data_IF_048436879523
#
_entry.id   IF_048436879523
#
_cell.length_a   1.000
_cell.length_b   1.000
_cell.length_c   1.000
_cell.angle_alpha   90.00
_cell.angle_beta   90.00
_cell.angle_gamma   90.00
#
_symmetry.space_group_name_H-M   'P 1'
#
loop_
_entity.id
_entity.type
_entity.pdbx_description
1 polymer ?
#
# COMPACT_ATOMS: atom_id res chain seq x y z
N UNK A 1 -49.94 5.25 -12.98
CA UNK A 1 -50.76 3.63 -13.37
C UNK A 1 -49.87 2.75 -13.64
N UNK A 2 -49.53 2.09 -12.43
CA UNK A 2 -48.57 0.79 -12.43
C UNK A 2 -49.43 0.01 -13.41
N UNK A 3 -49.05 -0.72 -14.35
CA UNK A 3 -49.91 -1.56 -15.24
C UNK A 3 -49.81 -2.91 -14.15
N UNK A 4 -50.50 -3.29 -13.88
CA UNK A 4 -50.79 -4.66 -13.46
C UNK A 4 -50.77 -5.83 -14.30
N UNK A 5 -49.56 -6.49 -14.19
CA UNK A 5 -49.04 -8.12 -15.14
C UNK A 5 -49.43 -8.41 -14.06
N UNK A 6 -50.23 -9.42 -14.00
CA UNK A 6 -50.64 -10.79 -13.20
C UNK A 6 -49.77 -11.65 -13.28
N UNK A 7 -49.00 -11.96 -12.84
CA UNK A 7 -47.47 -13.16 -12.93
C UNK A 7 -46.54 -13.33 -11.63
N UNK A 8 -46.57 -13.91 -10.49
CA UNK A 8 -45.37 -14.29 -9.79
C UNK A 8 -44.62 -13.05 -9.81
N UNK A 9 -44.68 -12.03 -8.58
CA UNK A 9 -43.44 -11.45 -8.29
C UNK A 9 -42.75 -12.78 -7.94
N UNK A 10 -40.98 -13.03 -8.55
CA UNK A 10 -40.67 -13.94 -8.15
C UNK A 10 -39.00 -13.31 -7.71
N UNK A 11 -39.02 -12.96 -6.36
CA UNK A 11 -38.66 -12.06 -5.44
C UNK A 11 -37.10 -13.08 -5.41
N UNK A 12 -36.29 -12.85 -6.55
CA UNK A 12 -35.12 -13.38 -6.71
C UNK A 12 -33.76 -13.55 -5.37
N UNK A 13 -33.93 -12.39 -4.62
CA UNK A 13 -33.41 -12.31 -3.28
C UNK A 13 -33.64 -13.49 -2.29
N UNK A 14 -34.88 -13.47 -2.18
CA UNK A 14 -35.58 -14.61 -1.22
C UNK A 14 -35.53 -15.99 -1.42
N UNK A 15 -35.83 -15.99 -2.73
CA UNK A 15 -35.32 -17.38 -3.36
C UNK A 15 -34.02 -17.99 -3.33
N UNK A 16 -32.84 -16.77 -3.71
CA UNK A 16 -31.73 -17.45 -3.34
C UNK A 16 -31.46 -17.41 -1.73
N UNK A 17 -31.78 -16.66 -1.15
CA UNK A 17 -31.48 -16.84 0.36
C UNK A 17 -31.94 -18.25 0.85
N UNK A 18 -33.65 -18.32 0.34
CA UNK A 18 -33.51 -19.91 0.49
C UNK A 18 -33.19 -21.29 0.22
N UNK A 19 -32.69 -20.65 -1.19
CA UNK A 19 -31.17 -22.08 -1.71
C UNK A 19 -30.42 -22.36 -1.07
N UNK A 20 -29.83 -20.71 -0.19
CA UNK A 20 -28.58 -20.96 0.60
C UNK A 20 -28.35 -21.37 1.31
N UNK A 21 -29.80 -21.15 2.67
CA UNK A 21 -30.60 -21.29 3.77
C UNK A 21 -31.14 -23.01 3.94
N UNK A 22 -31.73 -23.26 2.77
CA UNK A 22 -31.49 -24.78 2.91
C UNK A 22 -30.22 -26.11 2.80
N UNK A 23 -29.05 -25.49 2.69
CA UNK A 23 -27.68 -26.25 2.37
C UNK A 23 -27.16 -25.40 4.24
N UNK A 24 -26.99 -24.54 3.97
CA UNK A 24 -25.74 -23.70 5.25
C UNK A 24 -26.30 -22.68 6.00
N UNK A 25 -25.93 -22.75 7.37
CA UNK A 25 -26.57 -22.23 8.43
C UNK A 25 -25.60 -21.16 7.91
N UNK A 26 -25.97 -19.41 8.26
CA UNK A 26 -25.75 -18.90 8.36
C UNK A 26 -26.07 -17.44 9.22
N UNK A 27 -25.51 -16.92 10.11
CA UNK A 27 -25.65 -15.63 10.77
C UNK A 27 -25.47 -14.52 10.14
N UNK A 28 -26.75 -13.51 10.48
CA UNK A 28 -27.15 -12.34 9.89
C UNK A 28 -26.57 -11.99 8.76
N UNK A 29 -24.78 -11.98 10.09
CA UNK A 29 -24.14 -10.72 8.90
C UNK A 29 -23.38 -11.23 7.62
N UNK A 30 -23.39 -13.12 8.19
CA UNK A 30 -22.70 -13.97 6.65
C UNK A 30 -23.51 -13.82 5.40
N UNK A 31 -25.12 -13.74 6.03
CA UNK A 31 -26.40 -13.66 4.91
C UNK A 31 -26.07 -12.35 4.61
N UNK A 32 -26.31 -11.92 5.51
CA UNK A 32 -26.31 -10.10 4.61
C UNK A 32 -25.66 -9.95 3.62
N UNK A 33 -23.69 -10.35 3.73
CA UNK A 33 -22.82 -10.46 2.74
C UNK A 33 -23.16 -10.85 1.48
N UNK A 34 -24.46 -11.86 1.43
CA UNK A 34 -24.76 -12.43 0.27
C UNK A 34 -25.38 -11.82 -0.98
N UNK A 35 -25.87 -10.51 -0.33
CA UNK A 35 -26.43 -9.21 -0.92
C UNK A 35 -25.82 -8.03 -0.72
N UNK A 36 -24.55 -8.02 -0.24
CA UNK A 36 -24.41 -6.38 0.35
C UNK A 36 -24.23 -5.36 -0.30
N UNK A 37 -23.90 -5.39 -1.63
CA UNK A 37 -24.32 -4.37 -2.78
C UNK A 37 -25.76 -3.58 -3.28
N UNK A 38 -26.84 -4.42 -2.59
CA UNK A 38 -27.89 -4.00 -2.28
C UNK A 38 -28.60 -3.64 -1.28
N UNK A 39 -29.21 -2.38 -1.38
CA UNK A 39 -29.36 -1.20 -0.35
C UNK A 39 -28.32 -0.33 0.73
N UNK A 40 -28.20 0.37 -0.01
CA UNK A 40 -27.32 1.72 0.26
C UNK A 40 -27.08 1.75 1.90
N UNK A 41 -26.32 2.04 2.53
CA UNK A 41 -26.34 2.11 3.71
C UNK A 41 -26.47 1.25 5.21
N UNK A 42 -27.09 0.55 4.68
CA UNK A 42 -27.50 -1.06 5.69
C UNK A 42 -26.24 -1.76 5.77
N UNK A 43 -25.95 -1.92 7.09
CA UNK A 43 -25.00 -3.11 7.37
C UNK A 43 -25.94 -4.54 7.09
N UNK A 44 -24.28 -5.36 6.97
CA UNK A 44 -24.90 -6.94 6.50
C UNK A 44 -25.81 -7.55 7.51
N UNK A 45 -25.09 -7.13 8.94
CA UNK A 45 -26.47 -7.57 10.17
C UNK A 45 -27.66 -7.22 9.69
N UNK A 46 -27.69 -5.99 9.54
CA UNK A 46 -29.59 -5.94 9.19
C UNK A 46 -29.84 -6.33 8.14
N UNK A 47 -29.16 -6.01 7.25
CA UNK A 47 -29.46 -6.60 5.41
C UNK A 47 -30.07 -8.34 5.92
N UNK A 48 -29.24 -8.93 6.18
CA UNK A 48 -29.07 -10.67 6.72
C UNK A 48 -30.91 -10.80 7.63
N UNK A 49 -30.58 -9.90 8.63
CA UNK A 49 -31.88 -10.05 9.91
C UNK A 49 -33.22 -9.73 9.23
N UNK A 50 -33.46 -8.72 8.41
CA UNK A 50 -34.23 -8.75 7.55
C UNK A 50 -34.68 -9.74 5.82
N UNK A 51 -34.03 -10.27 5.89
CA UNK A 51 -33.93 -11.12 4.85
C UNK A 51 -34.30 -12.65 5.55
N UNK A 52 -33.94 -12.91 6.60
CA UNK A 52 -34.30 -14.02 7.56
C UNK A 52 -36.00 -13.72 7.53
N UNK A 53 -35.59 -12.75 8.40
CA UNK A 53 -37.86 -12.07 9.18
C UNK A 53 -38.70 -12.31 7.84
N UNK A 54 -38.18 -11.88 6.80
CA UNK A 54 -38.81 -11.13 5.27
C UNK A 54 -39.36 -13.54 4.16
N UNK A 55 -37.95 -14.20 4.91
CA UNK A 55 -38.53 -15.24 4.70
C UNK A 55 -39.34 -16.32 5.51
N UNK A 56 -39.22 -16.01 6.80
CA UNK A 56 -39.74 -17.02 8.02
C UNK A 56 -41.51 -16.05 7.71
N UNK A 57 -41.56 -15.01 7.18
CA UNK A 57 -42.81 -14.35 7.04
C UNK A 57 -43.56 -15.05 6.04
N UNK A 58 -42.58 -15.13 4.63
CA UNK A 58 -42.89 -16.03 3.44
C UNK A 58 -43.37 -17.44 3.57
N UNK A 59 -42.84 -17.99 4.23
CA UNK A 59 -42.73 -19.35 4.07
C UNK A 59 -43.75 -19.88 5.23
N UNK A 60 -44.29 -18.91 6.51
CA UNK A 60 -45.34 -19.16 7.02
C UNK A 60 -46.38 -18.95 6.96
N UNK A 61 -46.51 -17.80 5.88
CA UNK A 61 -47.67 -17.46 5.07
C UNK A 61 -48.18 -18.80 3.94
N UNK A 62 -46.85 -19.39 3.44
CA UNK A 62 -47.05 -20.64 2.34
C UNK A 62 -47.87 -21.96 3.20
N UNK A 63 -46.98 -21.59 4.64
CA UNK A 63 -48.13 -23.02 5.52
C UNK A 63 -49.21 -22.99 5.26
N UNK A 64 -49.42 -21.68 6.29
CA UNK A 64 -50.85 -21.62 6.64
C UNK A 64 -51.75 -21.96 5.30
N UNK A 65 -51.23 -21.42 3.82
CA UNK A 65 -52.08 -21.51 2.35
C UNK A 65 -52.14 -22.75 1.70
N UNK A 66 -51.26 -23.84 2.89
CA UNK A 66 -51.58 -25.19 2.33
C UNK A 66 -50.55 -25.24 1.03
N UNK A 67 -49.51 -24.78 0.77
CA UNK A 67 -48.83 -24.25 -0.36
C UNK A 67 -47.61 -25.18 -0.30
N UNK A 68 -47.06 -25.61 1.00
CA UNK A 68 -46.13 -26.59 1.16
C UNK A 68 -46.56 -28.06 1.59
N UNK A 69 -46.64 -29.02 0.90
CA UNK A 69 -47.02 -30.15 0.34
C UNK A 69 -46.69 -30.97 1.65
N UNK A 70 -45.14 -30.47 2.04
CA UNK A 70 -44.51 -31.73 3.16
C UNK A 70 -43.94 -30.93 3.84
N UNK A 71 -44.44 -30.35 4.58
CA UNK A 71 -43.35 -29.87 6.05
C UNK A 71 -42.00 -30.24 6.35
N UNK A 72 -41.81 -31.54 6.47
CA UNK A 72 -40.16 -31.35 6.30
C UNK A 72 -39.44 -31.38 5.63
N UNK A 73 -39.59 -30.81 4.00
CA UNK A 73 -39.02 -29.70 3.22
C UNK A 73 -38.64 -28.42 3.87
N UNK A 74 -39.12 -27.60 5.13
CA UNK A 74 -38.86 -26.87 5.21
C UNK A 74 -38.23 -26.54 6.54
N UNK A 75 -38.23 -28.09 7.24
CA UNK A 75 -37.18 -28.05 8.69
C UNK A 75 -35.90 -28.06 8.60
N UNK A 76 -35.22 -28.12 7.29
CA UNK A 76 -33.79 -27.50 7.53
C UNK A 76 -33.39 -26.28 7.44
N UNK A 77 -34.07 -25.11 6.83
CA UNK A 77 -34.21 -23.80 6.39
C UNK A 77 -34.73 -23.03 7.84
N UNK A 78 -35.57 -23.60 8.63
CA UNK A 78 -35.82 -23.05 9.92
C UNK A 78 -34.89 -23.31 10.81
N UNK A 79 -34.20 -24.66 10.68
CA UNK A 79 -32.74 -25.21 11.60
C UNK A 79 -31.51 -23.55 11.80
N UNK A 80 -31.37 -23.79 10.23
CA UNK A 80 -30.37 -22.72 9.17
C UNK A 80 -30.78 -21.09 9.56
N UNK A 81 -31.88 -21.03 9.40
CA UNK A 81 -32.08 -18.96 9.98
C UNK A 81 -31.65 -18.82 11.42
N UNK A 82 -31.26 -20.00 11.84
CA UNK A 82 -30.66 -19.99 13.80
C UNK A 82 -31.97 -20.02 14.59
N UNK A 83 -31.33 -18.95 16.11
CA UNK A 83 -32.37 -18.73 16.91
C UNK A 83 -33.73 -18.21 16.86
N UNK A 84 -33.53 -17.26 15.31
CA UNK A 84 -34.89 -16.32 14.99
C UNK A 84 -36.06 -17.16 14.70
N UNK A 85 -35.86 -18.65 14.79
CA UNK A 85 -37.21 -19.45 13.76
C UNK A 85 -37.28 -20.61 15.09
N UNK A 86 -36.59 -20.41 16.18
CA UNK A 86 -37.37 -21.08 17.29
C UNK A 86 -38.37 -21.43 17.59
N UNK A 87 -38.82 -20.51 17.90
CA UNK A 87 -40.70 -20.31 18.35
C UNK A 87 -41.39 -20.78 17.48
N UNK A 88 -40.86 -20.29 15.83
CA UNK A 88 -42.19 -20.80 14.81
C UNK A 88 -41.86 -22.29 14.57
N UNK A 89 -40.07 -22.65 14.62
CA UNK A 89 -40.40 -24.15 14.63
C UNK A 89 -41.25 -25.21 15.32
N UNK A 90 -40.83 -24.48 16.82
CA UNK A 90 -41.93 -25.21 17.78
C UNK A 90 -43.79 -25.22 17.31
N UNK A 91 -44.01 -24.45 16.57
CA UNK A 91 -45.52 -24.50 16.66
C UNK A 91 -45.67 -25.40 15.36
N UNK A 92 -44.87 -25.94 14.44
CA UNK A 92 -45.03 -26.85 13.39
C UNK A 92 -44.50 -28.58 14.10
N UNK A 93 -43.46 -28.19 14.65
CA UNK A 93 -42.77 -29.60 14.55
C UNK A 93 -42.16 -29.91 16.27
N UNK A 94 -42.90 -31.22 16.54
CA UNK A 94 -42.91 -31.38 17.83
C UNK A 94 -41.77 -32.03 18.22
N UNK A 95 -40.34 -32.29 17.30
CA UNK A 95 -39.25 -32.49 17.60
C UNK A 95 -38.32 -31.71 18.33
N UNK A 96 -37.29 -31.83 18.86
CA UNK A 96 -35.80 -30.60 19.21
C UNK A 96 -35.95 -29.75 18.37
N UNK A 97 -35.53 -27.90 18.24
CA UNK A 97 -34.94 -27.14 17.41
C UNK A 97 -33.79 -27.30 17.56
N UNK A 98 -32.83 -27.89 16.57
CA UNK A 98 -31.39 -27.64 16.72
C UNK A 98 -30.91 -26.45 15.76
N UNK A 99 -29.97 -25.55 16.42
CA UNK A 99 -29.04 -24.28 15.89
C UNK A 99 -27.79 -24.93 15.24
N UNK A 100 -27.44 -24.77 14.02
CA UNK A 100 -25.91 -24.41 13.87
C UNK A 100 -24.98 -23.71 13.62
N UNK A 101 -24.00 -23.67 13.64
CA UNK A 101 -22.81 -22.76 13.85
C UNK A 101 -22.73 -22.04 12.38
N UNK A 102 -22.73 -21.18 12.24
CA UNK A 102 -22.42 -19.96 11.10
C UNK A 102 -21.76 -20.65 10.37
N UNK A 103 -21.79 -21.84 8.91
CA UNK A 103 -20.49 -21.99 7.88
C UNK A 103 -19.52 -21.14 7.88
N UNK A 104 -19.77 -20.00 7.70
CA UNK A 104 -18.45 -19.26 7.17
C UNK A 104 -17.74 -18.46 8.35
N UNK A 105 -18.36 -18.19 9.67
CA UNK A 105 -17.84 -17.19 10.69
C UNK A 105 -18.16 -18.15 12.11
N UNK A 106 -18.75 -19.23 11.99
CA UNK A 106 -18.98 -19.86 13.53
C UNK A 106 -19.47 -18.95 14.19
N UNK A 107 -20.50 -18.04 13.73
CA UNK A 107 -21.09 -16.75 14.72
C UNK A 107 -19.92 -16.00 15.67
N UNK A 108 -18.40 -15.77 15.17
CA UNK A 108 -17.80 -14.87 15.91
C UNK A 108 -17.68 -13.51 15.21
N UNK A 109 -17.70 -13.31 14.17
CA UNK A 109 -18.29 -12.27 13.29
C UNK A 109 -18.13 -10.75 14.16
N UNK A 110 -18.97 -10.56 15.08
CA UNK A 110 -18.87 -9.48 16.14
C UNK A 110 -18.15 -9.59 16.85
N UNK A 111 -17.28 -10.58 17.77
CA UNK A 111 -16.46 -10.75 18.20
C UNK A 111 -14.88 -10.24 17.69
N UNK A 112 -14.99 -10.74 16.08
CA UNK A 112 -13.60 -10.60 15.64
C UNK A 112 -13.72 -8.76 15.43
N UNK A 113 -14.33 -8.31 14.81
CA UNK A 113 -14.99 -6.59 14.81
C UNK A 113 -14.04 -5.94 16.11
N UNK A 114 -15.26 -6.77 17.21
CA UNK A 114 -14.69 -5.91 18.71
C UNK A 114 -13.44 -6.25 19.01
N UNK A 115 -12.98 -7.23 18.73
CA UNK A 115 -11.43 -7.65 19.39
C UNK A 115 -9.85 -6.85 18.24
N UNK A 116 -10.48 -6.78 17.01
CA UNK A 116 -9.14 -6.33 16.15
C UNK A 116 -9.59 -4.50 16.73
N UNK A 117 -10.93 -3.95 16.94
CA UNK A 117 -11.16 -2.81 17.10
C UNK A 117 -9.97 -2.26 17.97
N UNK A 118 -10.13 -3.11 19.12
CA UNK A 118 -9.42 -2.59 20.67
C UNK A 118 -7.96 -2.86 20.49
N UNK A 119 -7.67 -3.95 19.96
CA UNK A 119 -5.94 -3.88 19.61
C UNK A 119 -5.52 -3.06 18.45
N UNK A 120 -6.58 -2.55 17.24
CA UNK A 120 -5.82 -1.48 16.84
C UNK A 120 -5.52 -0.12 17.35
N UNK A 121 -6.95 -0.04 17.91
CA UNK A 121 -7.07 1.51 19.04
C UNK A 121 -5.74 1.31 19.83
N UNK A 122 -5.81 0.06 20.40
CA UNK A 122 -4.87 0.00 21.15
C UNK A 122 -3.14 0.48 21.03
N UNK A 123 -2.69 0.07 19.82
CA UNK A 123 -1.34 0.11 18.84
C UNK A 123 -1.45 1.54 18.21
N UNK A 124 -2.44 2.46 17.95
CA UNK A 124 -2.73 3.73 17.75
C UNK A 124 -2.43 4.45 18.75
N UNK A 125 -3.07 4.37 19.63
CA UNK A 125 -2.75 4.89 21.01
C UNK A 125 -1.43 5.22 21.69
N UNK A 126 -0.79 3.78 21.37
CA UNK A 126 0.53 3.88 22.17
C UNK A 126 1.53 4.20 21.45
N UNK A 127 1.56 4.03 19.89
CA UNK A 127 2.35 3.89 18.96
C UNK A 127 2.80 5.77 18.47
N UNK A 128 1.69 6.59 18.19
CA UNK A 128 1.67 8.16 17.98
C UNK A 128 1.82 7.79 16.91
N UNK A 129 1.09 6.67 15.71
CA UNK A 129 0.80 6.72 14.48
C UNK A 129 -0.30 7.66 13.70
N UNK A 130 0.27 8.44 12.97
CA UNK A 130 -0.65 9.26 12.60
C UNK A 130 -1.35 9.25 11.04
N UNK A 131 -0.81 8.08 10.71
CA UNK A 131 -1.69 7.74 9.18
C UNK A 131 -1.35 6.26 9.10
N UNK A 132 -2.77 5.87 8.99
CA UNK A 132 -3.20 4.20 8.79
C UNK A 132 -4.09 3.25 8.23
N UNK A 133 -3.83 2.31 7.43
CA UNK A 133 -4.39 1.76 6.54
C UNK A 133 -5.07 0.25 7.59
N UNK A 134 -6.48 -0.07 7.43
CA UNK A 134 -6.56 -1.71 8.03
C UNK A 134 -6.26 -3.38 6.90
N UNK A 135 -5.72 -3.38 7.28
CA UNK A 135 -5.97 -5.04 6.77
C UNK A 135 -6.20 -6.55 7.21
N UNK A 136 -6.63 -7.08 7.01
CA UNK A 136 -7.23 -8.32 7.58
C UNK A 136 -6.63 -9.64 6.33
N UNK A 137 -6.13 -10.63 7.12
CA UNK A 137 -5.79 -12.00 6.60
C UNK A 137 -6.89 -12.42 7.26
N UNK A 138 -7.26 -13.31 6.14
CA UNK A 138 -8.07 -14.74 6.51
C UNK A 138 -7.34 -16.39 6.29
N UNK A 139 -7.71 -16.94 7.25
CA UNK A 139 -7.07 -18.60 6.53
C UNK A 139 -7.43 -18.79 6.02
N UNK A 140 -7.10 -20.30 5.13
CA UNK A 140 -7.44 -20.80 4.17
C UNK A 140 -8.75 -21.97 4.01
N UNK A 141 -9.00 -22.25 5.27
CA UNK A 141 -10.28 -22.33 5.23
C UNK A 141 -11.13 -21.56 4.97
N UNK A 142 -11.36 -20.57 5.74
CA UNK A 142 -12.50 -19.01 5.42
C UNK A 142 -12.56 -18.93 4.01
N UNK A 143 -11.25 -18.52 3.63
CA UNK A 143 -11.28 -18.43 1.94
C UNK A 143 -12.15 -19.53 1.23
N UNK A 144 -11.68 -20.59 1.29
CA UNK A 144 -12.29 -21.98 1.04
C UNK A 144 -13.81 -21.98 1.07
N UNK A 145 -14.17 -21.79 2.09
CA UNK A 145 -15.89 -21.74 2.07
C UNK A 145 -16.60 -20.67 1.35
N UNK A 146 -15.90 -19.55 1.74
CA UNK A 146 -16.59 -18.23 0.61
C UNK A 146 -16.36 -18.37 -0.71
N UNK A 147 -15.54 -18.96 -1.03
CA UNK A 147 -15.53 -19.21 -2.69
C UNK A 147 -16.19 -19.94 -3.07
N UNK A 148 -16.68 -21.26 -2.34
CA UNK A 148 -17.35 -22.26 -2.46
C UNK A 148 -18.74 -21.73 -2.40
N UNK A 149 -19.75 -21.00 -1.53
CA UNK A 149 -20.72 -20.25 -0.99
C UNK A 149 -21.36 -19.57 -2.71
N UNK A 150 -20.22 -18.68 -2.69
CA UNK A 150 -20.13 -17.54 -3.90
C UNK A 150 -20.13 -18.07 -5.32
N UNK A 151 -19.21 -19.35 -5.67
CA UNK A 151 -19.56 -20.55 -6.58
C UNK A 151 -21.13 -21.09 -6.82
N UNK A 152 -21.40 -22.06 -6.12
CA UNK A 152 -22.13 -22.85 -5.91
C UNK A 152 -23.67 -22.19 -6.16
N UNK A 153 -24.12 -20.57 -5.62
CA UNK A 153 -24.90 -19.52 -5.65
C UNK A 153 -24.53 -18.85 -6.86
N UNK A 154 -23.70 -18.34 -6.95
CA UNK A 154 -23.29 -17.20 -8.09
C UNK A 154 -23.63 -15.88 -7.26
N UNK A 155 -23.11 -15.96 -6.74
CA UNK A 155 -23.62 -14.86 -5.77
C UNK A 155 -22.76 -13.10 -6.33
N UNK A 156 -23.43 -12.60 -7.30
CA UNK A 156 -23.00 -11.43 -7.68
C UNK A 156 -22.58 -10.34 -6.94
N UNK A 157 -23.80 -9.69 -5.34
CA UNK A 157 -23.71 -8.59 -5.15
C UNK A 157 -22.93 -9.39 -3.57
N UNK A 158 -22.17 -10.48 -3.24
CA UNK A 158 -21.12 -10.76 -2.52
C UNK A 158 -20.46 -9.55 -1.69
N UNK A 159 -20.21 -9.35 -0.56
CA UNK A 159 -19.01 -8.75 -0.31
C UNK A 159 -17.92 -9.60 0.58
N UNK A 160 -16.78 -9.92 0.71
CA UNK A 160 -16.10 -10.58 1.76
C UNK A 160 -16.16 -10.32 3.52
N UNK A 161 -15.93 -11.44 3.71
CA UNK A 161 -15.44 -11.71 4.82
C UNK A 161 -14.28 -10.42 5.64
N UNK A 162 -13.59 -10.30 4.99
CA UNK A 162 -12.50 -9.37 4.88
C UNK A 162 -12.85 -7.86 4.91
N UNK A 163 -13.67 -7.66 4.10
CA UNK A 163 -13.77 -5.74 3.17
C UNK A 163 -15.00 -5.69 4.82
N UNK A 164 -15.92 -6.48 5.12
CA UNK A 164 -16.78 -5.96 5.73
C UNK A 164 -16.21 -5.82 7.57
N UNK A 165 -15.13 -6.94 7.93
CA UNK A 165 -14.73 -6.27 8.85
C UNK A 165 -13.75 -5.16 8.90
N UNK A 166 -12.85 -5.40 7.57
CA UNK A 166 -12.29 -3.84 7.79
C UNK A 166 -13.34 -2.65 7.65
N UNK A 167 -14.26 -2.89 6.69
CA UNK A 167 -15.08 -1.47 7.02
C UNK A 167 -15.59 -1.27 8.46
N UNK A 168 -16.20 -2.54 8.99
CA UNK A 168 -16.97 -1.57 10.49
C UNK A 168 -16.07 -1.64 11.45
N UNK A 169 -14.89 -1.85 11.38
CA UNK A 169 -13.93 -1.30 12.26
C UNK A 169 -13.08 -0.02 12.13
N UNK A 170 -13.09 -0.07 10.76
CA UNK A 170 -12.65 1.50 10.16
C UNK A 170 -14.10 2.34 10.44
N UNK A 171 -15.06 2.45 10.99
CA UNK A 171 -16.09 3.10 11.07
C UNK A 171 -15.93 3.41 13.14
N UNK A 172 -15.98 2.15 13.66
CA UNK A 172 -15.14 2.06 14.56
C UNK A 172 -14.46 3.29 15.40
N UNK A 173 -13.39 3.09 14.74
CA UNK A 173 -11.85 3.75 14.88
C UNK A 173 -12.14 4.98 14.59
N UNK A 174 -13.17 5.29 13.66
CA UNK A 174 -12.99 6.50 13.12
C UNK A 174 -13.83 7.49 14.00
N UNK A 175 -15.21 6.95 14.44
CA UNK A 175 -15.86 6.98 16.04
C UNK A 175 -15.08 7.47 17.05
N UNK A 176 -13.99 6.45 17.35
CA UNK A 176 -13.03 7.03 18.41
C UNK A 176 -11.66 7.67 18.33
N UNK A 177 -11.73 8.91 16.86
CA UNK A 177 -10.73 9.92 16.87
C UNK A 177 -9.77 9.40 15.94
N UNK A 178 -9.62 7.51 15.25
CA UNK A 178 -8.96 7.90 14.66
C UNK A 178 -9.35 7.55 12.90
N UNK A 179 -9.54 8.53 12.06
CA UNK A 179 -9.91 7.48 10.93
C UNK A 179 -9.11 7.39 10.14
N UNK A 180 -8.81 6.31 9.19
CA UNK A 180 -8.42 5.89 8.45
C UNK A 180 -7.73 6.59 7.33
N UNK A 181 -6.90 6.53 6.78
CA UNK A 181 -6.09 7.14 5.72
C UNK A 181 -5.81 5.77 4.50
N UNK A 182 -6.25 6.33 3.31
CA UNK A 182 -6.18 5.03 2.39
C UNK A 182 -5.59 5.77 1.33
N UNK A 183 -5.19 6.92 1.18
CA UNK A 183 -4.40 7.52 -0.02
C UNK A 183 -2.74 7.67 0.34
N UNK A 184 -2.26 7.77 1.79
CA UNK A 184 -1.11 7.82 1.98
C UNK A 184 -0.57 7.44 3.45
N UNK A 185 -0.97 6.16 3.91
CA UNK A 185 -0.84 5.78 5.17
C UNK A 185 0.80 5.31 5.73
N UNK A 186 1.20 5.60 6.38
CA UNK A 186 2.57 5.45 7.20
C UNK A 186 2.46 3.85 7.56
N UNK A 187 1.38 3.25 8.25
CA UNK A 187 1.41 1.97 8.61
C UNK A 187 -0.01 0.65 7.93
N UNK A 188 0.09 -0.14 7.56
CA UNK A 188 -1.18 -1.11 7.32
C UNK A 188 -1.32 -1.79 8.89
N UNK A 189 -2.17 -1.49 9.80
CA UNK A 189 -2.59 -2.65 10.57
C UNK A 189 -3.23 -3.77 10.19
N UNK A 190 -2.63 -4.91 10.38
CA UNK A 190 -3.14 -6.42 9.52
C UNK A 190 -3.51 -7.17 10.95
N UNK A 191 -4.69 -7.45 10.81
CA UNK A 191 -5.38 -8.70 11.57
C UNK A 191 -5.62 -9.85 11.27
N UNK A 192 -4.80 -10.69 11.92
CA UNK A 192 -4.95 -12.28 11.12
C UNK A 192 -6.02 -12.95 12.13
N UNK A 193 -6.71 -13.85 11.22
CA UNK A 193 -7.31 -14.62 12.01
C UNK A 193 -6.90 -15.67 12.52
N UNK A 194 -5.95 -16.09 12.10
CA UNK A 194 -5.62 -17.86 12.45
C UNK A 194 -4.98 -17.95 13.92
N UNK A 195 -4.75 -16.63 14.26
CA UNK A 195 -4.12 -16.79 15.83
C UNK A 195 -4.11 -15.28 16.26
N UNK A 196 -5.46 -14.69 15.56
CA UNK A 196 -6.11 -13.32 16.15
C UNK A 196 -4.64 -12.31 17.23
N UNK A 197 -3.82 -12.45 16.16
CA UNK A 197 -3.01 -11.34 16.42
C UNK A 197 -3.16 -9.92 15.38
N UNK A 198 -3.06 -8.62 15.79
CA UNK A 198 -2.63 -7.36 14.93
C UNK A 198 -0.96 -7.94 14.89
N UNK A 199 -0.90 -7.15 13.83
CA UNK A 199 0.63 -6.62 13.28
C UNK A 199 0.96 -5.11 12.21
N UNK A 200 1.96 -4.87 12.20
CA UNK A 200 2.10 -3.54 11.93
C UNK A 200 3.21 -4.09 10.49
N UNK A 201 2.64 -3.21 9.58
CA UNK A 201 3.57 -3.50 8.10
C UNK A 201 3.64 -2.21 7.34
N UNK A 202 5.07 -1.83 8.17
CA UNK A 202 5.23 -0.14 7.44
C UNK A 202 5.48 -0.16 5.99
N UNK A 203 4.49 0.56 6.01
CA UNK A 203 4.82 1.03 4.09
C UNK A 203 5.87 2.20 4.27
N UNK A 204 7.21 1.58 3.59
CA UNK A 204 8.73 2.24 3.74
C UNK A 204 7.81 3.30 2.08
N UNK A 205 8.06 4.92 2.76
CA UNK A 205 7.41 5.66 1.63
C UNK A 205 9.24 6.43 0.99
N UNK A 206 9.12 6.53 -0.08
CA UNK A 206 10.37 6.21 -0.85
C UNK A 206 10.17 7.54 -1.44
N UNK A 207 11.30 8.64 -1.16
CA UNK A 207 11.23 9.94 -1.86
C UNK A 207 12.35 10.22 -2.88
N UNK A 208 12.11 10.48 -3.71
CA UNK A 208 13.27 11.33 -4.76
C UNK A 208 13.73 12.82 -4.77
N UNK A 209 14.63 12.52 -4.40
CA UNK A 209 15.12 13.69 -4.57
C UNK A 209 16.39 14.02 -5.47
N UNK A 210 16.96 15.28 -5.75
CA UNK A 210 18.43 15.72 -6.34
C UNK A 210 19.43 16.10 -5.29
N UNK A 211 20.58 15.97 -5.18
CA UNK A 211 21.47 16.32 -4.75
C UNK A 211 22.55 17.01 -5.08
N UNK A 212 23.21 18.55 -4.17
CA UNK A 212 24.82 18.16 -5.10
C UNK A 212 25.60 17.91 -3.36
N UNK A 213 26.92 17.63 -3.71
CA UNK A 213 28.03 17.54 -2.55
C UNK A 213 29.07 18.12 -2.92
N UNK A 214 29.05 19.15 -2.01
CA UNK A 214 29.90 20.72 -1.88
C UNK A 214 31.70 20.27 -1.26
N UNK A 215 31.38 18.73 -0.52
CA UNK A 215 32.51 18.78 0.30
C UNK A 215 32.99 17.20 -0.38
N UNK A 216 34.13 17.50 -0.10
CA UNK A 216 34.93 16.22 -0.78
C UNK A 216 35.58 15.13 0.25
N UNK A 217 35.55 13.96 0.05
CA UNK A 217 35.79 12.85 1.06
C UNK A 217 35.13 12.28 1.86
N UNK A 218 33.55 12.52 1.67
CA UNK A 218 32.70 11.84 2.62
C UNK A 218 31.53 11.42 1.63
N UNK A 219 31.50 10.00 1.40
CA UNK A 219 30.76 9.04 1.42
C UNK A 219 29.32 9.55 1.44
N UNK A 220 28.31 8.88 0.26
CA UNK A 220 26.93 8.55 0.28
C UNK A 220 26.86 7.30 1.53
N UNK A 221 27.72 6.41 1.46
CA UNK A 221 27.52 5.44 2.09
C UNK A 221 28.51 5.32 3.33
N UNK A 222 28.54 5.19 4.78
CA UNK A 222 29.57 5.09 5.87
C UNK A 222 30.49 3.87 5.48
N UNK A 223 30.37 3.19 4.76
CA UNK A 223 31.02 1.63 3.91
C UNK A 223 32.32 2.22 3.19
N UNK A 224 32.37 2.92 2.80
CA UNK A 224 33.25 4.02 1.83
C UNK A 224 34.17 5.17 2.72
N UNK A 225 34.11 5.25 3.84
CA UNK A 225 34.68 5.89 4.23
C UNK A 225 35.96 5.60 5.07
N UNK A 226 37.16 6.49 5.15
CA UNK A 226 38.21 6.03 5.03
C UNK A 226 38.91 6.38 7.03
N UNK A 227 38.13 7.11 7.44
CA UNK A 227 37.86 7.39 8.97
C UNK A 227 37.16 6.35 9.40
N UNK A 228 36.59 5.85 8.82
CA UNK A 228 35.41 4.73 9.75
C UNK A 228 34.10 5.33 10.00
N UNK A 229 32.45 5.18 10.50
CA UNK A 229 31.53 5.57 10.65
C UNK A 229 31.10 7.46 9.78
N UNK A 230 31.82 7.49 9.02
CA UNK A 230 31.01 9.07 8.51
C UNK A 230 30.76 9.12 6.89
N UNK A 231 29.45 8.86 6.43
CA UNK A 231 28.65 8.94 5.64
C UNK A 231 27.16 9.76 5.55
N UNK A 232 26.72 9.97 4.34
CA UNK A 232 25.68 10.42 4.63
C UNK A 232 24.29 9.60 4.96
N UNK A 233 24.54 8.58 5.08
CA UNK A 233 23.42 7.69 5.58
C UNK A 233 23.58 7.49 6.92
N UNK A 234 24.78 7.75 7.51
CA UNK A 234 24.84 7.94 9.06
C UNK A 234 24.31 9.53 9.90
N UNK A 235 24.37 10.17 8.96
CA UNK A 235 24.63 11.39 8.88
C UNK A 235 23.21 12.11 8.88
N UNK A 236 22.11 11.77 7.91
CA UNK A 236 20.90 11.21 7.76
C UNK A 236 20.03 10.32 8.98
N UNK A 237 20.41 9.02 9.45
CA UNK A 237 20.02 8.18 10.13
C UNK A 237 18.70 7.58 9.17
N UNK A 238 18.74 7.24 8.13
CA UNK A 238 17.80 7.50 6.82
C UNK A 238 18.56 6.31 5.77
N UNK A 239 17.70 5.32 5.27
CA UNK A 239 18.10 4.18 4.89
C UNK A 239 18.36 5.16 3.09
N UNK A 240 19.34 5.07 2.47
CA UNK A 240 19.62 5.62 1.38
C UNK A 240 18.68 4.56 0.20
N UNK A 241 18.19 4.14 -0.31
CA UNK A 241 17.34 3.03 -1.22
C UNK A 241 18.48 3.10 -1.89
N UNK A 242 18.93 4.36 -3.12
CA UNK A 242 19.46 4.66 -4.47
C UNK A 242 20.17 6.02 -4.31
N UNK A 243 21.59 5.81 -5.14
CA UNK A 243 22.11 7.21 -5.34
C UNK A 243 22.48 6.82 -6.63
N UNK A 244 23.09 7.97 -7.53
CA UNK A 244 23.95 8.07 -8.60
C UNK A 244 25.05 8.87 -7.88
N UNK A 245 26.24 8.21 -8.01
CA UNK A 245 27.46 8.56 -7.06
C UNK A 245 28.67 8.94 -8.39
N UNK A 246 29.73 9.77 -7.43
CA UNK A 246 30.85 9.81 -8.30
C UNK A 246 32.14 9.56 -6.84
N UNK A 247 33.36 9.51 -7.57
CA UNK A 247 34.40 9.15 -6.35
C UNK A 247 34.38 10.32 -5.19
N UNK A 248 34.58 9.84 -4.31
CA UNK A 248 34.77 11.14 -2.82
C UNK A 248 35.55 12.08 -2.98
N UNK A 249 36.23 12.14 -4.12
CA UNK A 249 37.26 12.94 -4.14
C UNK A 249 36.89 13.92 -5.41
N UNK A 250 35.22 13.53 -5.99
CA UNK A 250 35.11 14.71 -6.96
C UNK A 250 33.83 15.28 -6.39
N UNK A 251 33.72 16.27 -6.35
CA UNK A 251 32.61 17.34 -5.68
C UNK A 251 31.71 17.18 -6.76
N UNK A 252 30.44 17.13 -6.31
CA UNK A 252 29.28 17.04 -6.99
C UNK A 252 28.27 18.67 -7.18
N UNK A 253 28.48 19.80 -8.08
CA UNK A 253 27.94 20.73 -7.73
C UNK A 253 26.39 20.65 -9.26
N UNK A 254 26.58 19.13 -9.86
CA UNK A 254 25.01 19.41 -10.60
C UNK A 254 23.95 18.30 -10.00
N UNK A 255 22.69 19.10 -10.05
CA UNK A 255 21.55 18.03 -9.58
C UNK A 255 21.77 16.43 -9.80
N UNK A 256 22.18 15.80 -8.75
CA UNK A 256 22.38 14.01 -8.59
C UNK A 256 21.14 13.37 -7.90
N UNK A 257 20.86 12.51 -8.48
CA UNK A 257 19.55 11.98 -8.29
C UNK A 257 19.87 10.62 -6.56
N UNK A 258 19.03 10.82 -5.73
CA UNK A 258 18.74 10.26 -4.85
C UNK A 258 17.40 9.46 -4.43
N UNK A 259 17.10 8.85 -3.95
CA UNK A 259 16.03 8.39 -3.05
C UNK A 259 16.09 7.76 -1.63
N UNK A 260 15.63 8.09 -0.76
CA UNK A 260 15.86 8.15 0.24
C UNK A 260 14.30 7.72 1.11
N UNK A 261 14.09 6.42 2.23
CA UNK A 261 13.01 6.17 2.76
C UNK A 261 13.23 6.09 4.15
N UNK A 262 11.39 6.55 3.92
CA UNK A 262 11.33 7.29 5.34
C UNK A 262 11.44 8.82 5.54
N UNK A 263 12.12 9.80 4.35
CA UNK A 263 12.30 11.27 4.65
C UNK A 263 11.63 12.03 3.39
N UNK A 264 10.85 13.16 3.88
CA UNK A 264 10.05 13.93 3.24
C UNK A 264 10.13 15.45 3.76
N UNK A 265 11.52 15.86 4.27
CA UNK A 265 11.82 17.62 4.33
C UNK A 265 11.84 17.53 2.71
N UNK A 266 11.57 19.27 2.65
CA UNK A 266 11.48 19.95 1.57
C UNK A 266 13.07 20.25 0.96
N UNK A 267 14.05 20.36 1.95
CA UNK A 267 15.08 20.34 1.61
C UNK A 267 15.79 20.16 3.03
N UNK A 268 17.49 19.07 2.31
CA UNK A 268 18.29 18.83 3.81
C UNK A 268 19.65 19.60 3.11
N UNK A 269 20.15 20.34 4.48
CA UNK A 269 21.76 20.50 4.30
C UNK A 269 22.49 20.15 5.17
N UNK A 270 23.34 19.08 5.41
CA UNK A 270 24.02 18.22 6.03
C UNK A 270 25.70 17.43 5.54
N UNK A 271 26.65 17.35 6.01
CA UNK A 271 27.81 17.53 6.06
C UNK A 271 28.09 17.96 4.29
N UNK A 272 27.79 18.93 4.09
CA UNK A 272 28.03 19.52 2.50
C UNK A 272 27.15 19.39 1.34
N UNK A 273 26.33 17.95 1.58
CA UNK A 273 25.63 17.87 0.84
C UNK A 273 23.92 19.17 1.02
N UNK A 274 23.88 19.01 -0.38
CA UNK A 274 22.25 20.17 -0.26
C UNK A 274 21.69 19.03 -0.81
N UNK A 275 20.52 18.99 -0.88
CA UNK A 275 19.58 17.95 -1.23
C UNK A 275 17.84 18.12 -1.15
N UNK A 276 17.18 18.43 -2.40
CA UNK A 276 15.98 18.85 -2.96
C UNK A 276 15.29 18.12 -3.08
N UNK A 277 13.83 17.85 -2.39
CA UNK A 277 12.92 16.98 -3.08
C UNK A 277 12.26 17.18 -4.18
N UNK A 278 11.78 16.29 -4.84
CA UNK A 278 11.52 16.34 -6.15
C UNK A 278 9.65 16.12 -5.83
N UNK A 279 9.86 13.98 -5.48
CA UNK A 279 8.48 13.60 -5.25
C UNK A 279 8.40 12.32 -4.29
N UNK A 280 7.22 12.05 -3.85
CA UNK A 280 7.46 10.43 -3.49
C UNK A 280 7.34 9.81 -4.57
N UNK A 281 8.11 8.43 -4.94
CA UNK A 281 8.07 7.69 -5.93
C UNK A 281 7.51 6.54 -5.50
N UNK A 282 6.95 5.46 -6.33
CA UNK A 282 6.68 4.17 -5.63
C UNK A 282 7.75 3.15 -6.65
N UNK A 283 7.16 2.00 -6.48
CA UNK A 283 8.25 0.56 -7.60
C UNK A 283 8.89 1.25 -8.80
N UNK A 284 7.52 1.61 -9.54
CA UNK A 284 7.41 1.33 -10.85
C UNK A 284 8.51 2.62 -11.24
N UNK A 285 8.46 3.47 -10.66
CA UNK A 285 9.18 5.36 -10.39
C UNK A 285 10.77 5.20 -9.99
N UNK A 286 10.95 4.28 -9.29
CA UNK A 286 12.32 3.49 -8.88
C UNK A 286 12.79 2.94 -9.98
N UNK A 287 12.46 2.25 -10.45
CA UNK A 287 13.01 1.45 -11.14
C UNK A 287 13.11 2.50 -12.67
N UNK A 288 12.50 3.69 -13.12
CA UNK A 288 12.86 4.45 -14.25
C UNK A 288 13.84 4.97 -13.79
N UNK A 289 14.40 5.96 -12.43
CA UNK A 289 15.17 6.59 -11.74
C UNK A 289 16.52 5.62 -11.75
N UNK A 290 16.54 4.55 -11.48
CA UNK A 290 17.70 3.94 -11.66
C UNK A 290 18.09 3.61 -12.75
N UNK A 291 16.95 3.27 -13.81
CA UNK A 291 17.70 3.03 -15.38
C UNK A 291 18.12 4.13 -16.05
N UNK A 292 18.02 5.26 -15.41
CA UNK A 292 18.27 6.70 -16.05
C UNK A 292 19.47 7.40 -15.95
N UNK A 293 20.49 6.32 -16.17
CA UNK A 293 22.06 6.92 -15.86
C UNK A 293 22.04 7.82 -16.83
N UNK A 294 23.34 9.00 -16.10
CA UNK A 294 23.69 9.80 -16.91
C UNK A 294 24.34 9.23 -18.26
N UNK A 295 24.32 9.74 -19.34
CA UNK A 295 24.64 9.60 -20.76
C UNK A 295 25.95 10.14 -21.16
N UNK A 296 25.95 11.24 -20.25
CA UNK A 296 27.51 12.38 -20.36
C UNK A 296 27.25 13.28 -18.95
N UNK A 297 28.64 13.83 -18.69
CA UNK A 297 29.27 14.30 -17.40
C UNK A 297 30.45 15.46 -18.08
N UNK A 298 29.93 16.51 -17.42
CA UNK A 298 31.13 17.83 -18.02
C UNK A 298 31.74 17.83 -16.38
N UNK A 299 32.87 17.63 -16.58
CA UNK A 299 33.82 18.03 -15.44
C UNK A 299 34.32 19.18 -15.16
N UNK A 300 34.51 20.02 -14.39
CA UNK A 300 36.09 21.16 -14.34
C UNK A 300 36.75 20.33 -13.81
N UNK A 301 38.08 20.86 -14.43
CA UNK A 301 39.39 19.83 -13.58
C UNK A 301 40.00 21.11 -13.76
N UNK A 302 40.61 21.32 -12.52
CA UNK A 302 41.58 22.43 -12.15
C UNK A 302 42.57 21.99 -12.09
N UNK A 303 43.62 22.65 -12.82
CA UNK A 303 44.71 21.85 -13.27
C UNK A 303 46.23 22.75 -12.53
N UNK A 304 47.32 22.85 -12.32
CA UNK A 304 48.85 23.38 -12.58
C UNK A 304 49.33 23.20 -13.87
N UNK A 305 49.95 24.07 -14.82
CA UNK A 305 50.96 23.65 -15.76
C UNK A 305 52.23 24.68 -15.94
N UNK A 306 52.86 23.99 -15.93
CA UNK A 306 54.24 25.55 -16.26
C UNK A 306 54.15 25.49 -18.28
N UNK A 307 53.11 24.58 -18.77
CA UNK A 307 53.45 24.72 -20.17
C UNK A 307 52.00 25.70 -20.19
N UNK A 308 52.09 26.30 -21.31
CA UNK A 308 50.23 27.04 -21.84
C UNK A 308 49.38 26.29 -22.11
N UNK A 309 48.45 26.33 -21.70
CA UNK A 309 47.66 25.31 -22.29
C UNK A 309 46.29 26.15 -23.06
N UNK A 310 46.00 25.63 -24.36
CA UNK A 310 45.17 26.44 -25.53
C UNK A 310 43.82 26.34 -25.06
N UNK A 311 43.36 24.89 -25.10
CA UNK A 311 42.49 25.04 -24.96
C UNK A 311 41.84 24.83 -23.35
N UNK A 312 41.93 25.27 -22.81
CA UNK A 312 41.83 25.86 -21.02
C UNK A 312 41.76 27.31 -20.61
N UNK A 313 40.81 27.35 -19.82
CA UNK A 313 40.47 28.65 -19.19
C UNK A 313 41.56 29.25 -18.13
N UNK A 314 42.76 30.04 -18.36
CA UNK A 314 43.47 30.31 -17.30
C UNK A 314 43.15 31.15 -16.14
N UNK A 315 42.87 30.78 -14.78
CA UNK A 315 42.17 30.79 -13.58
C UNK A 315 43.34 32.11 -12.90
N UNK A 316 44.20 31.71 -12.83
CA UNK A 316 45.67 32.31 -11.94
C UNK A 316 46.42 32.10 -12.63
N UNK A 317 47.87 32.69 -12.64
CA UNK A 317 49.45 32.19 -12.56
C UNK A 317 49.29 31.27 -13.70
N UNK A 318 49.39 29.75 -13.31
CA UNK A 318 49.99 28.87 -13.76
C UNK A 318 48.64 27.80 -13.54
N UNK A 319 47.19 28.30 -12.92
CA UNK A 319 46.21 27.40 -12.76
C UNK A 319 45.58 27.85 -14.06
N UNK A 320 45.03 26.37 -14.47
CA UNK A 320 43.74 26.39 -15.46
C UNK A 320 42.78 25.40 -14.95
N UNK A 321 41.44 26.13 -15.80
CA UNK A 321 40.43 25.11 -15.41
C UNK A 321 39.70 24.20 -17.31
N UNK A 322 39.99 22.87 -17.11
CA UNK A 322 39.87 22.07 -18.20
C UNK A 322 38.48 21.74 -18.27
N UNK A 323 37.63 21.98 -19.15
CA UNK A 323 36.13 21.57 -19.43
C UNK A 323 36.17 20.35 -20.07
N UNK A 324 36.13 19.25 -19.04
CA UNK A 324 36.33 18.00 -20.38
C UNK A 324 34.69 17.03 -20.21
N UNK A 325 34.19 17.03 -21.43
CA UNK A 325 32.85 15.71 -21.59
C UNK A 325 33.24 14.51 -21.23
N UNK A 326 32.74 13.49 -20.03
CA UNK A 326 33.20 12.25 -20.60
C UNK A 326 31.24 11.13 -20.04
N UNK A 327 31.76 9.75 -20.53
CA UNK A 327 30.57 9.19 -20.31
C UNK A 327 30.62 8.72 -18.57
N UNK A 328 31.89 8.29 -18.25
CA UNK A 328 31.88 8.16 -16.87
C UNK A 328 33.49 8.55 -16.34
N UNK A 329 33.80 8.58 -14.81
CA UNK A 329 35.49 8.94 -14.21
C UNK A 329 36.23 7.99 -15.04
N UNK A 330 35.83 6.67 -15.19
CA UNK A 330 36.62 6.17 -15.86
C UNK A 330 37.19 6.86 -16.72
N UNK A 331 36.61 7.22 -17.87
CA UNK A 331 36.85 7.89 -19.30
C UNK A 331 37.49 9.25 -19.26
N UNK A 332 36.92 10.25 -18.18
CA UNK A 332 37.70 11.28 -17.65
C UNK A 332 38.92 11.01 -17.12
N UNK A 333 39.87 9.73 -16.53
CA UNK A 333 40.78 9.42 -16.16
C UNK A 333 42.00 8.92 -17.31
N UNK A 334 41.39 8.21 -18.41
CA UNK A 334 41.74 8.05 -19.44
C UNK A 334 42.33 9.27 -20.33
N UNK A 335 41.05 10.00 -20.42
CA UNK A 335 41.42 11.63 -21.34
C UNK A 335 42.72 12.28 -20.14
N UNK A 336 42.54 12.83 -19.28
CA UNK A 336 43.21 12.91 -18.24
C UNK A 336 45.15 12.46 -18.15
N UNK A 337 45.17 11.57 -18.41
CA UNK A 337 46.16 11.12 -18.71
C UNK A 337 46.94 10.72 -19.98
N UNK A 338 46.26 11.05 -21.31
CA UNK A 338 46.44 11.76 -22.01
C UNK A 338 47.09 13.12 -22.00
N UNK A 339 46.34 13.50 -21.52
CA UNK A 339 46.81 15.09 -21.30
C UNK A 339 47.83 15.28 -20.81
N UNK A 340 47.85 14.22 -19.60
CA UNK A 340 49.48 14.45 -18.58
C UNK A 340 50.93 13.80 -19.41
N UNK A 341 50.74 12.96 -20.57
CA UNK A 341 51.80 12.65 -21.07
C UNK A 341 52.28 13.13 -22.48
N UNK A 342 51.27 14.56 -22.61
CA UNK A 342 51.41 15.95 -23.65
C UNK A 342 51.89 16.98 -23.09
N UNK A 343 52.08 17.34 -21.75
CA UNK A 343 51.67 18.26 -20.89
C UNK A 343 52.30 17.85 -19.71
N UNK A 344 53.30 19.09 -19.01
CA UNK A 344 53.64 18.65 -17.41
C UNK A 344 52.40 19.36 -16.51
N UNK A 345 50.90 18.64 -16.50
CA UNK A 345 49.98 18.69 -16.09
C UNK A 345 49.86 18.15 -14.21
N UNK A 346 49.50 19.27 -13.16
CA UNK A 346 49.00 18.19 -11.53
C UNK A 346 47.65 18.96 -11.87
N UNK A 347 46.88 17.61 -11.47
CA UNK A 347 45.38 17.89 -10.94
C UNK A 347 45.11 18.34 -9.79
N UNK A 348 44.94 19.37 -9.85
CA UNK A 348 43.98 20.15 -8.62
C UNK A 348 42.92 19.69 -8.14
N UNK A 349 42.47 20.05 -8.58
CA UNK A 349 40.52 19.58 -8.59
C UNK A 349 39.71 18.72 -9.12
N UNK A 350 38.74 18.45 -9.51
CA UNK A 350 37.29 17.74 -10.22
C UNK A 350 36.26 18.32 -9.73
N UNK A 351 35.71 18.56 -10.40
CA UNK A 351 34.01 19.14 -9.97
C UNK A 351 33.23 18.66 -10.98
N UNK A 352 32.25 17.34 -10.78
CA UNK A 352 30.76 17.20 -11.66
C UNK A 352 30.19 18.90 -11.80
N UNK A 353 29.98 19.19 -12.72
CA UNK A 353 29.35 20.84 -12.74
C UNK A 353 28.30 20.45 -13.86
N UNK A 354 27.88 19.62 -14.72
CA UNK A 354 26.94 19.21 -15.67
C UNK A 354 26.46 17.87 -16.20
N UNK A 355 25.24 17.37 -15.84
CA UNK A 355 24.83 15.95 -16.57
C UNK A 355 23.93 15.61 -17.23
N UNK A 356 23.81 15.22 -18.28
CA UNK A 356 22.90 15.05 -19.25
C UNK A 356 22.38 13.47 -19.65
N UNK A 357 21.32 13.32 -20.03
CA UNK A 357 20.33 12.26 -20.40
C UNK A 357 19.02 12.50 -19.79
N UNK A 358 18.44 11.03 -19.90
CA UNK A 358 17.01 10.85 -19.65
C UNK A 358 16.53 11.54 -18.10
N UNK A 359 17.54 11.30 -17.14
CA UNK A 359 17.63 12.07 -15.82
C UNK A 359 17.40 13.30 -16.08
N UNK A 360 17.75 14.46 -17.12
CA UNK A 360 17.65 15.79 -16.98
C UNK A 360 16.28 15.69 -17.29
N UNK A 361 15.49 15.08 -18.34
CA UNK A 361 14.22 14.94 -18.93
C UNK A 361 13.54 15.07 -17.82
N UNK A 362 13.82 13.64 -16.38
CA UNK A 362 12.63 13.60 -15.22
C UNK A 362 12.90 14.73 -14.35
N UNK A 363 14.08 15.11 -14.19
CA UNK A 363 14.29 16.72 -13.62
C UNK A 363 13.14 17.63 -14.03
N UNK A 364 13.59 18.00 -15.12
CA UNK A 364 12.94 19.28 -15.79
C UNK A 364 11.61 19.17 -16.12
N UNK A 365 10.87 18.03 -16.41
CA UNK A 365 9.46 17.48 -16.92
C UNK A 365 8.49 17.75 -15.58
N UNK A 366 9.42 17.25 -14.15
CA UNK A 366 8.48 18.02 -12.75
C UNK A 366 8.53 18.85 -12.07
N UNK A 367 9.91 19.16 -12.37
CA UNK A 367 10.27 20.93 -12.17
C UNK A 367 9.19 22.06 -12.83
N UNK A 368 8.59 21.92 -13.81
CA UNK A 368 7.46 22.58 -14.66
C UNK A 368 6.23 22.69 -14.15
N UNK A 369 6.10 21.08 -13.34
CA UNK A 369 4.72 21.29 -12.60
C UNK A 369 4.55 21.75 -11.68
N UNK A 370 4.79 22.98 -11.26
CA UNK A 370 4.70 23.35 -10.19
C UNK A 370 4.79 25.23 -10.64
#
# INVERSE_FOLDING_TARGET
>A
MINSSEGKSDNKIIEKATQILSKYPLCDSCLGRCFARLGYGLENKERGRAIKISLMLILDEKIKNHEIGDLSSIKRIMENLGPIAEKWYKLYFSSEFHSHPCYLCQNKIEDIKEDFSDKAFKLLSGLGVKSYVLGVELDEETKKKESKIIEEFTLMYYESIKHEIKREVGKTLSKRGYPPNMDNPEVEIVYRLSDLQVFIISKNIRTFYVYNRLNRNLPISSWFSKQGNEGLNTLLQRKIVFAFSEPTTVRILADYPIVIENEGRDKIDVGGYYIFKVMTVGKKELQAISAAKPTMRKYRVTVYSTSSLSDAIRVYGNIYDLYIDAKSFSELNEKLSKLKSQYEIIVLSVDLIDVKGRIKDIIENYLKSF
#
